data_IF_811544643277
#
_entry.id   IF_811544643277
#
_cell.length_a   1.000
_cell.length_b   1.000
_cell.length_c   1.000
_cell.angle_alpha   90.00
_cell.angle_beta   90.00
_cell.angle_gamma   90.00
#
_symmetry.space_group_name_H-M   'P 1'
#
loop_
_entity.id
_entity.type
_entity.pdbx_description
1 polymer ?
#
# COMPACT_ATOMS: atom_id res chain seq x y z
N UNK A 1 3.13 23.05 -65.44
CA UNK A 1 2.67 21.77 -64.62
C UNK A 1 1.69 22.37 -63.68
N UNK A 2 0.34 22.13 -64.19
CA UNK A 2 -0.77 23.28 -63.52
C UNK A 2 -1.26 21.15 -62.25
N UNK A 3 -1.26 22.44 -61.12
CA UNK A 3 -1.46 21.01 -59.78
C UNK A 3 -3.11 20.82 -59.81
N UNK A 4 -3.65 19.59 -60.23
CA UNK A 4 -5.02 20.00 -60.21
C UNK A 4 -5.44 19.17 -58.53
N UNK A 5 -6.08 21.19 -58.56
CA UNK A 5 -6.66 20.78 -56.78
C UNK A 5 -7.50 19.58 -56.35
N UNK A 6 -7.29 19.28 -55.71
CA UNK A 6 -7.90 17.67 -54.47
C UNK A 6 -9.42 18.19 -54.25
N UNK A 7 -10.13 17.57 -55.27
CA UNK A 7 -11.83 18.17 -55.38
C UNK A 7 -12.73 17.01 -54.33
N UNK A 8 -11.77 16.11 -53.73
CA UNK A 8 -12.21 14.64 -52.79
C UNK A 8 -12.87 15.79 -51.42
N UNK A 9 -12.37 16.54 -50.85
CA UNK A 9 -13.03 17.02 -49.86
C UNK A 9 -14.54 17.68 -49.89
N UNK A 10 -14.55 18.58 -51.14
CA UNK A 10 -15.63 19.31 -51.59
C UNK A 10 -17.46 18.47 -51.55
N UNK A 11 -17.06 17.48 -52.36
CA UNK A 11 -18.38 16.39 -52.65
C UNK A 11 -18.42 15.15 -51.20
N UNK A 12 -17.53 14.73 -50.49
CA UNK A 12 -17.70 13.99 -49.33
C UNK A 12 -18.76 15.30 -48.43
N UNK A 13 -18.28 16.63 -48.41
CA UNK A 13 -19.25 17.50 -47.57
C UNK A 13 -20.46 17.83 -47.99
N UNK A 14 -20.43 18.06 -49.32
CA UNK A 14 -21.73 17.87 -50.25
C UNK A 14 -23.03 16.85 -50.21
N UNK A 15 -22.15 15.42 -49.70
CA UNK A 15 -22.74 14.41 -49.56
C UNK A 15 -23.65 13.91 -48.29
N UNK A 16 -23.07 14.62 -47.30
CA UNK A 16 -23.59 14.70 -46.23
C UNK A 16 -24.68 15.75 -45.80
N UNK A 17 -25.16 16.44 -46.64
CA UNK A 17 -25.88 17.56 -46.58
C UNK A 17 -27.12 17.03 -47.27
N UNK A 18 -26.98 16.57 -48.16
CA UNK A 18 -28.00 16.19 -49.39
C UNK A 18 -28.39 14.67 -49.32
N UNK A 19 -27.77 13.99 -48.16
CA UNK A 19 -28.04 12.36 -48.13
C UNK A 19 -27.93 12.19 -46.61
N UNK A 20 -29.00 11.52 -45.84
CA UNK A 20 -28.79 11.40 -44.38
C UNK A 20 -28.17 9.68 -43.81
N UNK A 21 -27.82 9.67 -42.68
CA UNK A 21 -27.47 8.50 -42.23
C UNK A 21 -27.80 7.15 -42.70
N UNK A 22 -29.15 6.98 -42.92
CA UNK A 22 -29.70 6.31 -43.83
C UNK A 22 -29.96 6.22 -45.15
N UNK A 23 -28.74 6.63 -45.59
CA UNK A 23 -28.74 6.98 -47.20
C UNK A 23 -29.86 7.37 -48.18
N UNK A 24 -30.98 7.71 -47.36
CA UNK A 24 -31.97 8.54 -47.67
C UNK A 24 -31.70 10.11 -48.47
N UNK A 25 -31.98 10.31 -49.25
CA UNK A 25 -32.19 11.37 -50.15
C UNK A 25 -32.93 12.84 -49.12
N UNK A 26 -32.34 13.72 -48.89
CA UNK A 26 -32.41 14.47 -47.58
C UNK A 26 -33.49 15.40 -48.17
N UNK A 27 -35.25 15.21 -48.20
CA UNK A 27 -35.63 15.65 -49.63
C UNK A 27 -35.85 16.97 -49.12
N UNK A 28 -35.06 17.94 -47.36
CA UNK A 28 -35.23 19.05 -47.06
C UNK A 28 -34.46 20.01 -47.64
N UNK A 29 -33.17 19.49 -47.47
CA UNK A 29 -31.84 19.89 -48.53
C UNK A 29 -31.70 20.20 -49.78
N UNK A 30 -32.49 18.95 -50.15
CA UNK A 30 -32.44 19.43 -51.55
C UNK A 30 -33.71 20.36 -52.46
N UNK A 31 -34.61 20.61 -51.55
CA UNK A 31 -35.55 21.64 -51.51
C UNK A 31 -35.02 22.94 -51.23
N UNK A 32 -33.90 23.19 -50.54
CA UNK A 32 -33.51 24.33 -50.06
C UNK A 32 -32.41 24.41 -51.05
N UNK A 33 -32.02 24.06 -51.85
CA UNK A 33 -30.69 24.00 -53.03
C UNK A 33 -31.37 24.05 -54.41
N UNK A 34 -32.58 23.66 -54.48
CA UNK A 34 -33.35 24.55 -55.49
C UNK A 34 -33.99 25.82 -55.44
N UNK A 35 -34.66 25.79 -53.99
CA UNK A 35 -34.90 27.49 -53.93
C UNK A 35 -33.33 28.70 -53.51
N UNK A 36 -32.13 28.18 -53.51
CA UNK A 36 -31.28 28.80 -53.24
C UNK A 36 -30.78 29.03 -55.18
N UNK A 37 -30.86 28.43 -55.62
CA UNK A 37 -30.74 28.08 -57.47
C UNK A 37 -32.18 29.44 -57.94
N UNK A 38 -33.18 29.17 -57.52
CA UNK A 38 -34.22 30.03 -57.71
C UNK A 38 -34.12 31.33 -57.35
N UNK A 39 -33.86 31.57 -56.09
CA UNK A 39 -33.47 32.89 -55.35
C UNK A 39 -32.01 33.41 -56.32
N UNK A 40 -31.36 32.81 -56.91
CA UNK A 40 -30.28 33.66 -58.00
C UNK A 40 -30.74 34.08 -59.37
N UNK A 41 -31.99 32.58 -59.64
CA UNK A 41 -32.70 33.08 -60.49
C UNK A 41 -33.48 34.67 -60.50
N UNK A 42 -34.20 34.59 -59.90
CA UNK A 42 -35.46 35.85 -59.31
C UNK A 42 -34.22 37.45 -59.17
N UNK A 43 -33.09 36.93 -58.58
CA UNK A 43 -32.05 38.26 -58.43
C UNK A 43 -31.54 38.35 -60.03
N UNK A 44 -31.43 37.46 -60.87
CA UNK A 44 -30.94 38.34 -62.38
C UNK A 44 -32.34 38.89 -62.94
N UNK A 45 -33.39 38.41 -63.03
CA UNK A 45 -34.21 38.81 -63.66
C UNK A 45 -35.16 40.21 -63.10
N UNK A 46 -34.78 41.01 -61.54
CA UNK A 46 -34.92 41.78 -61.49
C UNK A 46 -34.20 43.17 -61.27
N UNK A 47 -32.97 42.82 -62.32
CA UNK A 47 -32.10 43.94 -62.94
C UNK A 47 -32.42 44.06 -64.75
N UNK A 48 -33.87 43.21 -64.98
CA UNK A 48 -33.87 43.40 -66.35
C UNK A 48 -35.17 43.98 -66.54
N UNK A 49 -36.32 43.83 -65.31
CA UNK A 49 -37.76 44.85 -65.26
C UNK A 49 -37.27 46.19 -65.00
N UNK A 50 -36.61 46.64 -64.54
CA UNK A 50 -36.26 47.93 -64.46
C UNK A 50 -36.08 48.69 -65.52
N UNK A 51 -36.19 48.23 -66.81
CA UNK A 51 -36.06 48.70 -68.37
C UNK A 51 -37.09 49.35 -69.11
N UNK A 52 -38.48 48.38 -68.94
CA UNK A 52 -39.02 48.41 -70.34
C UNK A 52 -40.67 48.54 -70.18
N UNK A 53 -41.37 49.38 -68.86
CA UNK A 53 -42.45 50.01 -68.97
C UNK A 53 -42.54 51.46 -68.64
N UNK A 54 -42.68 52.25 -69.61
CA UNK A 54 -43.51 53.19 -69.59
C UNK A 54 -44.28 53.35 -71.09
N UNK A 55 -45.38 53.20 -70.90
CA UNK A 55 -45.98 53.60 -72.01
C UNK A 55 -47.51 52.85 -72.20
N UNK A 56 -48.74 53.55 -72.28
CA UNK A 56 -50.40 53.59 -72.93
C UNK A 56 -51.26 52.37 -72.64
N UNK A 57 -52.53 52.37 -72.35
CA UNK A 57 -53.34 53.04 -73.24
C UNK A 57 -54.52 53.23 -72.04
N UNK A 58 -55.37 54.17 -72.76
CA UNK A 58 -57.06 54.06 -72.09
C UNK A 58 -57.85 52.99 -72.79
N UNK A 59 -58.55 52.34 -72.04
CA UNK A 59 -60.05 52.38 -71.73
C UNK A 59 -61.26 52.25 -72.75
N UNK A 60 -61.27 50.93 -73.53
CA UNK A 60 -62.41 49.92 -73.89
C UNK A 60 -63.09 48.79 -73.18
N UNK A 61 -64.22 48.67 -72.95
CA UNK A 61 -64.64 47.65 -72.19
C UNK A 61 -64.00 46.14 -72.67
N UNK A 62 -63.12 45.79 -71.41
CA UNK A 62 -62.35 44.87 -71.78
C UNK A 62 -62.81 42.99 -71.83
N UNK A 63 -63.14 42.61 -72.81
CA UNK A 63 -63.54 41.11 -73.18
C UNK A 63 -63.45 40.66 -71.72
N UNK A 64 -63.85 39.31 -71.30
CA UNK A 64 -63.28 38.56 -69.82
C UNK A 64 -62.47 38.17 -70.18
N UNK A 65 -61.57 37.82 -71.50
CA UNK A 65 -60.42 37.32 -72.02
C UNK A 65 -59.38 38.06 -71.75
N UNK A 66 -59.38 39.35 -72.06
CA UNK A 66 -58.55 40.46 -72.34
C UNK A 66 -58.60 40.46 -70.83
N UNK A 67 -59.40 40.90 -70.38
CA UNK A 67 -59.42 41.04 -68.81
C UNK A 67 -58.38 39.90 -67.78
N UNK A 68 -58.83 38.53 -68.18
CA UNK A 68 -58.02 37.56 -67.70
C UNK A 68 -56.36 37.72 -67.63
N UNK A 69 -56.37 38.27 -69.34
CA UNK A 69 -55.25 38.54 -69.73
C UNK A 69 -53.83 39.79 -69.12
N UNK A 70 -54.73 40.64 -68.84
CA UNK A 70 -54.36 41.70 -68.08
C UNK A 70 -53.61 41.60 -66.64
N UNK A 71 -54.50 40.66 -65.83
CA UNK A 71 -53.81 40.19 -64.44
C UNK A 71 -53.33 39.27 -64.59
N UNK A 72 -53.14 38.27 -65.17
CA UNK A 72 -51.82 37.57 -65.78
C UNK A 72 -50.51 38.38 -66.25
N UNK A 73 -50.50 39.03 -67.08
CA UNK A 73 -49.27 39.94 -67.24
C UNK A 73 -49.51 40.72 -65.83
N UNK A 74 -49.84 41.33 -64.92
CA UNK A 74 -49.34 41.97 -63.66
C UNK A 74 -49.07 41.00 -62.82
N UNK A 75 -49.74 39.78 -62.22
CA UNK A 75 -49.17 38.87 -61.52
C UNK A 75 -47.80 38.38 -62.20
N UNK A 76 -47.62 38.18 -63.50
CA UNK A 76 -46.26 37.96 -64.13
C UNK A 76 -45.09 38.66 -63.54
N UNK A 77 -45.59 39.82 -63.81
CA UNK A 77 -44.88 41.53 -63.42
C UNK A 77 -44.55 41.56 -61.86
N UNK A 78 -45.86 40.69 -61.68
CA UNK A 78 -45.12 40.95 -60.09
C UNK A 78 -44.09 40.05 -59.61
N UNK A 79 -43.42 39.00 -60.21
CA UNK A 79 -42.59 37.83 -60.45
C UNK A 79 -41.82 37.17 -58.28
N UNK A 80 -43.32 36.71 -58.00
CA UNK A 80 -42.95 36.73 -56.69
C UNK A 80 -44.21 35.64 -56.30
N UNK A 81 -44.63 34.61 -57.43
CA UNK A 81 -45.88 33.83 -57.26
C UNK A 81 -45.79 32.40 -57.30
N UNK A 82 -45.39 31.29 -56.36
CA UNK A 82 -45.08 29.93 -56.63
C UNK A 82 -46.03 29.77 -57.33
N UNK A 83 -45.44 28.19 -58.06
CA UNK A 83 -46.11 27.22 -59.18
C UNK A 83 -47.73 27.11 -58.43
N UNK A 84 -48.03 27.07 -56.96
CA UNK A 84 -48.97 26.59 -56.50
C UNK A 84 -49.75 27.77 -55.96
N UNK A 85 -48.84 28.67 -55.77
CA UNK A 85 -49.86 30.13 -55.59
C UNK A 85 -50.50 30.42 -56.81
N UNK A 86 -49.72 30.50 -57.82
CA UNK A 86 -50.53 30.93 -58.69
C UNK A 86 -51.54 29.60 -59.32
N UNK A 87 -51.44 28.49 -59.17
CA UNK A 87 -52.63 27.79 -59.28
C UNK A 87 -53.85 28.23 -58.36
N UNK A 88 -53.75 28.56 -57.11
CA UNK A 88 -54.68 29.21 -56.22
C UNK A 88 -54.98 30.37 -57.00
N UNK A 89 -54.39 31.31 -57.03
CA UNK A 89 -54.89 32.53 -57.74
C UNK A 89 -55.33 32.28 -59.06
N UNK A 90 -54.89 31.48 -59.83
CA UNK A 90 -55.41 31.19 -61.23
C UNK A 90 -56.90 30.68 -60.56
N UNK A 91 -57.56 29.82 -59.80
CA UNK A 91 -58.86 29.06 -59.57
C UNK A 91 -59.62 30.56 -59.20
N UNK A 92 -58.73 31.29 -57.86
CA UNK A 92 -60.06 32.25 -57.40
C UNK A 92 -60.32 33.47 -58.37
N UNK A 93 -59.22 33.78 -59.46
CA UNK A 93 -59.28 34.73 -60.90
C UNK A 93 -60.75 33.96 -61.93
N UNK A 94 -60.34 32.88 -62.09
CA UNK A 94 -61.15 31.75 -63.03
C UNK A 94 -62.52 32.23 -62.33
N UNK A 95 -62.89 31.43 -61.33
CA UNK A 95 -64.28 30.93 -60.30
C UNK A 95 -64.85 33.02 -60.28
N UNK A 96 -63.94 34.01 -60.40
CA UNK A 96 -64.64 35.52 -60.45
C UNK A 96 -65.19 35.96 -61.44
N UNK A 97 -64.38 35.88 -62.42
CA UNK A 97 -64.66 35.76 -63.98
C UNK A 97 -65.64 35.23 -64.87
N UNK A 98 -65.99 33.63 -64.26
CA UNK A 98 -66.69 32.90 -64.44
C UNK A 98 -68.13 33.28 -64.17
N UNK A 99 -68.01 34.09 -63.18
CA UNK A 99 -69.50 34.52 -62.92
C UNK A 99 -69.85 36.02 -63.11
N UNK A 100 -68.98 36.55 -63.93
CA UNK A 100 -69.72 37.87 -64.65
C UNK A 100 -69.18 37.60 -65.90
N UNK A 101 -70.44 38.26 -66.97
CA UNK A 101 -71.26 38.46 -67.91
C UNK A 101 -69.64 39.42 -68.96
N UNK A 102 -69.18 40.48 -68.23
CA UNK A 102 -68.68 41.65 -68.73
C UNK A 102 -67.76 41.88 -67.07
N UNK A 103 -66.60 42.04 -67.52
CA UNK A 103 -65.66 42.58 -66.45
C UNK A 103 -65.46 43.71 -66.94
N UNK A 104 -65.92 44.82 -65.44
CA UNK A 104 -65.95 46.47 -65.47
C UNK A 104 -64.39 46.65 -64.70
N UNK A 105 -63.73 47.90 -64.92
CA UNK A 105 -62.74 48.47 -64.40
C UNK A 105 -62.65 48.48 -63.03
N UNK A 106 -63.96 48.77 -62.76
CA UNK A 106 -63.92 48.52 -60.64
C UNK A 106 -63.78 47.03 -60.55
N UNK A 107 -64.30 46.15 -61.43
CA UNK A 107 -64.22 44.64 -60.71
C UNK A 107 -62.67 44.38 -60.71
N UNK A 108 -61.68 44.49 -61.69
CA UNK A 108 -60.36 44.75 -62.10
C UNK A 108 -59.48 45.25 -60.97
N UNK A 109 -59.67 46.20 -60.49
CA UNK A 109 -58.98 47.02 -59.50
C UNK A 109 -59.74 46.63 -58.05
N UNK A 110 -60.72 45.63 -57.69
CA UNK A 110 -60.99 45.35 -56.46
C UNK A 110 -59.70 43.56 -56.26
N UNK A 111 -59.73 42.85 -57.84
CA UNK A 111 -58.83 41.86 -57.82
C UNK A 111 -56.91 42.54 -57.74
N UNK A 112 -56.93 43.35 -58.47
CA UNK A 112 -56.06 43.98 -58.02
C UNK A 112 -55.41 44.60 -56.53
N UNK A 113 -56.14 44.82 -55.89
CA UNK A 113 -56.33 45.37 -54.28
C UNK A 113 -56.21 44.10 -53.48
N UNK A 114 -56.65 43.24 -53.49
CA UNK A 114 -56.29 41.66 -53.21
C UNK A 114 -55.45 40.91 -53.33
N UNK A 115 -54.64 41.06 -54.64
CA UNK A 115 -53.49 40.25 -55.17
C UNK A 115 -52.22 41.39 -54.01
N UNK A 116 -52.27 42.71 -54.47
CA UNK A 116 -51.52 43.28 -53.45
C UNK A 116 -51.28 43.45 -51.88
N UNK A 117 -52.78 43.30 -51.53
CA UNK A 117 -52.78 43.18 -50.16
C UNK A 117 -52.28 41.62 -49.70
N UNK A 118 -52.34 40.73 -50.59
CA UNK A 118 -52.08 39.20 -50.16
C UNK A 118 -50.56 39.53 -50.20
N UNK A 119 -49.68 40.00 -51.35
CA UNK A 119 -48.02 40.19 -51.86
C UNK A 119 -48.06 40.81 -50.50
N UNK A 120 -48.32 42.17 -49.90
CA UNK A 120 -47.52 42.94 -48.71
C UNK A 120 -47.52 42.25 -47.55
N UNK A 121 -48.76 41.03 -47.02
CA UNK A 121 -48.89 40.44 -46.35
C UNK A 121 -48.18 39.13 -46.47
N UNK A 122 -47.73 38.68 -47.26
CA UNK A 122 -46.28 37.32 -47.63
C UNK A 122 -45.27 38.08 -47.26
N UNK A 123 -45.00 39.59 -47.79
CA UNK A 123 -43.65 40.37 -47.53
C UNK A 123 -43.67 40.27 -46.10
N UNK A 124 -44.70 40.79 -45.40
CA UNK A 124 -44.16 41.05 -43.91
C UNK A 124 -43.82 39.71 -43.16
N UNK A 125 -44.65 38.68 -43.52
CA UNK A 125 -44.38 37.21 -42.52
C UNK A 125 -42.99 36.54 -43.20
N UNK A 126 -42.73 37.07 -44.56
CA UNK A 126 -41.44 36.54 -44.87
C UNK A 126 -40.22 37.54 -44.28
N UNK A 127 -40.51 38.42 -43.84
CA UNK A 127 -39.10 39.54 -43.56
C UNK A 127 -39.63 39.12 -41.96
N UNK A 128 -40.51 38.86 -41.31
CA UNK A 128 -40.63 38.79 -39.66
C UNK A 128 -39.22 36.59 -39.91
N UNK A 129 -39.85 35.95 -40.24
CA UNK A 129 -39.16 34.77 -40.43
C UNK A 129 -37.62 34.85 -40.77
N UNK A 130 -37.12 35.77 -41.43
CA UNK A 130 -35.96 36.27 -41.96
C UNK A 130 -35.13 36.73 -40.36
N UNK A 131 -35.81 37.51 -40.10
CA UNK A 131 -35.17 38.13 -38.44
C UNK A 131 -35.31 37.07 -37.48
N UNK A 132 -36.37 36.22 -37.32
CA UNK A 132 -36.01 34.99 -36.54
C UNK A 132 -34.99 34.21 -36.84
N UNK A 133 -34.82 33.74 -37.73
CA UNK A 133 -33.80 32.82 -38.01
C UNK A 133 -32.47 33.68 -38.28
N UNK A 134 -32.10 34.91 -38.77
CA UNK A 134 -30.97 35.62 -38.70
C UNK A 134 -30.51 36.07 -37.50
N UNK A 135 -31.67 35.85 -36.40
CA UNK A 135 -31.65 36.12 -34.97
C UNK A 135 -31.05 35.10 -34.09
N UNK A 136 -32.30 33.59 -34.34
CA UNK A 136 -31.26 32.56 -34.01
C UNK A 136 -29.78 31.68 -34.56
N UNK A 137 -29.40 32.25 -35.71
CA UNK A 137 -28.38 32.04 -36.40
C UNK A 137 -26.99 32.74 -35.33
N UNK A 138 -27.52 33.97 -35.01
CA UNK A 138 -26.24 34.75 -34.18
C UNK A 138 -26.23 34.36 -32.80
N UNK A 139 -27.29 33.73 -32.58
CA UNK A 139 -27.49 33.33 -30.88
C UNK A 139 -26.49 32.09 -31.02
N UNK A 140 -26.83 30.86 -31.56
CA UNK A 140 -26.22 30.21 -31.57
C UNK A 140 -25.08 29.97 -32.43
N UNK A 141 -24.28 31.03 -32.54
CA UNK A 141 -22.81 31.24 -33.18
C UNK A 141 -21.90 31.73 -31.93
N UNK A 142 -22.88 32.44 -31.33
CA UNK A 142 -22.15 32.71 -29.98
C UNK A 142 -22.23 32.02 -28.60
N UNK A 143 -23.19 30.73 -28.79
CA UNK A 143 -23.16 30.39 -27.93
C UNK A 143 -21.97 28.72 -27.94
N UNK A 144 -22.04 28.29 -29.35
CA UNK A 144 -21.09 27.73 -29.69
C UNK A 144 -19.63 28.09 -29.84
N UNK A 145 -19.15 29.39 -30.29
CA UNK A 145 -17.95 30.05 -29.48
C UNK A 145 -17.89 30.16 -27.97
N UNK A 146 -18.60 30.03 -27.31
CA UNK A 146 -18.79 30.32 -25.91
C UNK A 146 -17.90 29.13 -24.99
N UNK A 147 -18.51 27.87 -26.15
CA UNK A 147 -18.60 26.46 -25.55
C UNK A 147 -17.01 25.94 -26.11
N UNK A 148 -17.19 26.48 -27.20
CA UNK A 148 -15.54 25.95 -27.75
C UNK A 148 -14.46 26.57 -26.91
N UNK A 149 -14.18 28.03 -26.35
CA UNK A 149 -13.38 28.36 -25.86
C UNK A 149 -13.90 28.23 -24.25
N UNK A 150 -14.48 27.80 -23.38
CA UNK A 150 -14.57 26.71 -21.99
C UNK A 150 -14.06 25.23 -22.68
N UNK A 151 -13.85 25.06 -23.44
CA UNK A 151 -13.56 23.26 -23.96
C UNK A 151 -11.80 23.60 -23.88
N UNK A 152 -11.44 24.70 -24.65
CA UNK A 152 -9.56 25.26 -25.02
C UNK A 152 -9.38 25.22 -23.28
N UNK A 153 -10.06 26.49 -22.60
CA UNK A 153 -9.85 26.34 -21.50
C UNK A 153 -9.20 25.04 -20.58
N UNK A 154 -10.76 24.26 -20.24
CA UNK A 154 -10.94 22.87 -19.46
C UNK A 154 -9.27 22.25 -20.04
N UNK A 155 -9.11 21.60 -21.62
CA UNK A 155 -7.76 20.96 -21.56
C UNK A 155 -6.89 22.09 -21.42
N UNK A 156 -6.17 23.30 -21.33
CA UNK A 156 -5.28 23.51 -20.39
C UNK A 156 -5.54 23.15 -19.37
N UNK A 157 -5.91 23.70 -18.31
CA UNK A 157 -6.06 22.85 -16.67
C UNK A 157 -5.67 21.37 -16.77
N UNK A 158 -6.62 20.87 -17.85
CA UNK A 158 -6.15 19.28 -17.96
C UNK A 158 -4.72 19.00 -18.06
N UNK A 159 -4.08 19.94 -19.18
CA UNK A 159 -2.43 19.77 -19.34
C UNK A 159 -1.83 19.94 -18.26
N UNK A 160 -1.88 21.43 -17.62
CA UNK A 160 -1.24 21.61 -16.82
C UNK A 160 -1.47 20.81 -15.09
N UNK A 161 -2.81 20.27 -14.98
CA UNK A 161 -2.74 19.32 -14.10
C UNK A 161 -1.71 18.13 -14.17
N UNK A 162 -2.04 17.31 -15.62
CA UNK A 162 -1.02 15.81 -15.63
C UNK A 162 0.14 16.27 -15.61
N UNK A 163 0.74 17.79 -16.39
CA UNK A 163 2.03 17.91 -16.08
C UNK A 163 2.66 18.23 -14.67
N UNK A 164 2.04 18.86 -13.81
CA UNK A 164 2.35 18.62 -11.89
C UNK A 164 2.52 17.55 -11.76
N UNK A 165 0.90 16.98 -11.98
CA UNK A 165 0.89 15.59 -11.20
C UNK A 165 2.09 14.45 -11.67
N UNK A 166 2.85 14.17 -12.97
CA UNK A 166 4.05 13.77 -13.75
C UNK A 166 5.02 14.27 -12.90
N UNK A 167 5.40 15.61 -12.63
CA UNK A 167 6.12 16.16 -11.72
C UNK A 167 6.36 15.81 -10.18
N UNK A 168 5.40 15.56 -9.77
CA UNK A 168 5.25 15.02 -8.28
C UNK A 168 5.78 13.52 -8.05
N UNK A 169 4.92 13.12 -9.44
CA UNK A 169 5.49 11.42 -8.96
C UNK A 169 6.56 11.17 -9.26
N UNK A 170 7.19 11.92 -10.01
CA UNK A 170 8.61 12.06 -10.17
C UNK A 170 9.46 12.06 -9.03
N UNK A 171 9.77 13.70 -8.62
CA UNK A 171 9.94 13.64 -7.21
C UNK A 171 9.53 12.59 -6.11
N UNK A 172 8.51 12.20 -5.85
CA UNK A 172 7.93 11.11 -4.96
C UNK A 172 9.04 9.96 -5.25
N UNK A 173 9.04 9.47 -6.45
CA UNK A 173 9.90 8.32 -6.31
C UNK A 173 11.29 8.55 -6.48
N UNK A 174 11.65 9.81 -6.89
CA UNK A 174 13.20 10.43 -6.31
C UNK A 174 13.25 9.69 -4.72
N UNK A 175 12.75 10.05 -4.43
CA UNK A 175 12.80 10.38 -2.64
C UNK A 175 12.78 9.18 -2.35
N UNK A 176 11.41 8.25 -2.47
CA UNK A 176 11.41 6.92 -1.99
C UNK A 176 12.62 5.99 -2.53
N UNK A 177 13.25 6.51 -3.47
CA UNK A 177 14.55 5.45 -3.89
C UNK A 177 15.92 5.66 -3.35
N UNK A 178 15.88 7.29 -2.47
CA UNK A 178 16.91 7.93 -1.63
C UNK A 178 16.83 7.16 -0.39
N UNK A 179 15.23 6.92 -0.08
CA UNK A 179 15.01 6.47 1.17
C UNK A 179 15.49 5.05 1.33
N UNK A 180 15.32 4.22 0.43
CA UNK A 180 15.47 2.76 0.53
C UNK A 180 16.80 2.59 0.26
N UNK A 181 18.05 3.52 -0.67
CA UNK A 181 19.01 3.35 -0.68
C UNK A 181 19.93 3.02 0.97
N UNK A 182 19.37 4.60 1.48
CA UNK A 182 19.93 4.86 3.29
C UNK A 182 19.18 3.98 4.26
N UNK A 183 18.61 3.65 4.00
CA UNK A 183 17.60 2.40 5.10
C UNK A 183 18.49 0.94 4.56
N UNK A 184 19.21 0.43 3.52
CA UNK A 184 19.81 -0.27 2.90
C UNK A 184 20.86 -0.36 3.56
N UNK A 185 21.72 0.56 3.22
CA UNK A 185 22.81 0.81 3.57
C UNK A 185 22.88 1.20 5.37
N UNK A 186 22.35 1.62 5.89
CA UNK A 186 22.43 1.88 7.81
C UNK A 186 21.92 0.07 7.77
N UNK A 187 21.09 -0.69 7.61
CA UNK A 187 21.16 -2.12 7.64
C UNK A 187 22.21 -3.09 7.42
N UNK A 188 22.96 -2.91 6.51
CA UNK A 188 24.50 -3.12 5.98
C UNK A 188 25.04 -2.66 7.08
N UNK A 189 25.30 -1.66 7.56
CA UNK A 189 26.09 -1.22 8.74
C UNK A 189 25.85 -1.72 9.82
N UNK A 190 24.94 -2.13 10.33
CA UNK A 190 24.27 -2.45 11.51
C UNK A 190 24.52 -3.94 11.65
N UNK A 191 24.37 -5.08 10.60
CA UNK A 191 24.94 -6.32 10.18
C UNK A 191 26.30 -6.13 10.65
N UNK A 192 27.01 -5.47 10.04
CA UNK A 192 28.40 -5.79 10.36
C UNK A 192 28.38 -5.38 11.73
N UNK A 193 28.70 -4.03 12.17
CA UNK A 193 29.05 -3.95 14.05
C UNK A 193 27.85 -4.93 14.64
N UNK A 194 26.81 -5.97 14.58
CA UNK A 194 26.54 -6.83 14.95
C UNK A 194 26.85 -8.03 14.78
N UNK A 195 27.68 -8.27 14.00
CA UNK A 195 28.43 -9.64 12.91
C UNK A 195 29.87 -9.13 14.00
N UNK A 196 30.59 -7.92 14.13
CA UNK A 196 31.93 -8.09 15.00
C UNK A 196 31.68 -8.10 16.71
N UNK A 197 30.27 -7.43 17.11
CA UNK A 197 29.93 -7.83 18.56
C UNK A 197 29.52 -9.53 18.78
N UNK A 198 29.38 -10.34 17.89
CA UNK A 198 29.28 -11.56 18.53
C UNK A 198 30.59 -12.18 18.43
N UNK A 199 31.41 -11.96 17.25
CA UNK A 199 32.80 -12.53 17.52
C UNK A 199 33.13 -12.07 18.81
N UNK A 200 33.67 -10.95 18.73
CA UNK A 200 34.42 -10.62 20.10
C UNK A 200 33.52 -11.23 21.51
N UNK A 201 32.46 -11.51 21.45
CA UNK A 201 32.01 -11.95 22.71
C UNK A 201 32.25 -13.55 22.32
N UNK A 202 32.08 -13.93 21.00
CA UNK A 202 32.47 -15.70 20.88
C UNK A 202 34.09 -15.85 21.41
N UNK A 203 34.80 -14.63 21.51
CA UNK A 203 36.80 -14.70 21.67
C UNK A 203 36.58 -15.08 23.03
N UNK A 204 35.81 -13.78 23.62
CA UNK A 204 36.02 -13.64 25.13
C UNK A 204 35.32 -14.93 25.84
N UNK A 205 34.02 -15.45 25.44
CA UNK A 205 33.66 -16.72 25.74
C UNK A 205 34.45 -18.01 25.62
N UNK A 206 35.53 -17.93 24.50
CA UNK A 206 36.07 -19.16 24.45
C UNK A 206 37.98 -18.93 25.55
N UNK A 207 37.91 -17.46 25.74
CA UNK A 207 38.65 -17.40 26.82
C UNK A 207 38.74 -17.62 28.41
N UNK A 208 37.35 -17.22 28.48
CA UNK A 208 36.89 -17.51 29.65
C UNK A 208 36.78 -19.08 29.95
N UNK A 209 36.35 -19.82 29.11
CA UNK A 209 36.40 -21.02 29.03
C UNK A 209 38.10 -21.57 29.28
N UNK A 210 38.85 -21.22 28.55
CA UNK A 210 39.99 -22.01 28.68
C UNK A 210 40.83 -21.62 30.58
N UNK A 211 40.76 -20.21 30.48
CA UNK A 211 40.63 -19.70 32.10
C UNK A 211 40.06 -20.57 32.89
N UNK A 212 38.73 -20.93 32.75
CA UNK A 212 38.68 -22.15 33.76
C UNK A 212 38.70 -23.42 34.21
N UNK A 213 38.85 -23.91 32.72
CA UNK A 213 39.56 -25.41 32.47
C UNK A 213 40.86 -25.33 33.40
N UNK A 214 41.86 -24.27 32.98
CA UNK A 214 43.07 -24.15 33.85
C UNK A 214 42.75 -24.09 35.22
N UNK A 215 41.94 -23.68 35.57
CA UNK A 215 41.88 -23.12 37.38
C UNK A 215 41.00 -24.42 38.14
N UNK A 216 40.28 -25.51 36.94
CA UNK A 216 39.59 -26.44 37.78
C UNK A 216 40.77 -27.78 37.47
N UNK A 217 41.56 -27.86 36.85
CA UNK A 217 43.05 -28.34 36.83
C UNK A 217 43.72 -28.06 37.87
N UNK A 218 44.37 -27.16 38.09
CA UNK A 218 45.30 -26.62 39.26
C UNK A 218 44.46 -27.05 40.43
N UNK A 219 43.08 -26.78 40.53
CA UNK A 219 42.40 -27.34 42.00
C UNK A 219 42.46 -28.42 42.10
N UNK A 220 42.34 -29.18 40.89
CA UNK A 220 42.49 -30.52 41.43
C UNK A 220 43.39 -31.02 41.47
N UNK A 221 44.68 -30.31 40.72
CA UNK A 221 46.28 -31.27 40.81
C UNK A 221 46.30 -30.71 42.58
N UNK A 222 45.49 -29.71 42.94
CA UNK A 222 46.33 -29.42 44.76
C UNK A 222 45.49 -30.60 45.31
N UNK A 223 44.51 -30.69 45.07
CA UNK A 223 43.66 -31.82 46.17
C UNK A 223 43.90 -32.89 46.11
N UNK A 224 44.55 -33.35 44.60
CA UNK A 224 45.31 -34.32 44.90
C UNK A 224 46.72 -34.34 45.98
N UNK A 225 46.99 -33.70 45.54
CA UNK A 225 48.59 -33.58 46.55
C UNK A 225 48.00 -33.32 48.05
N UNK A 226 47.10 -32.76 48.27
CA UNK A 226 46.73 -32.53 49.47
C UNK A 226 46.24 -33.70 50.38
N UNK A 227 45.55 -34.73 49.16
CA UNK A 227 45.56 -35.51 49.98
C UNK A 227 46.30 -37.09 50.02
N UNK A 228 47.41 -36.96 49.32
CA UNK A 228 48.64 -37.41 49.07
C UNK A 228 49.64 -37.59 50.61
N UNK A 229 49.46 -36.27 50.67
CA UNK A 229 49.89 -35.46 51.85
C UNK A 229 49.42 -35.87 53.43
N UNK A 230 48.40 -36.00 53.04
CA UNK A 230 47.15 -36.05 54.30
C UNK A 230 47.18 -38.22 54.65
N UNK A 231 47.55 -38.54 53.08
CA UNK A 231 47.57 -40.28 53.29
C UNK A 231 49.02 -40.48 53.72
N UNK A 232 50.14 -39.85 53.33
CA UNK A 232 50.81 -40.29 54.28
C UNK A 232 51.50 -39.90 55.52
N UNK A 233 50.89 -38.47 56.43
CA UNK A 233 50.54 -38.09 57.40
C UNK A 233 49.75 -38.84 58.40
N UNK A 234 48.72 -39.67 58.36
CA UNK A 234 48.19 -40.88 58.84
C UNK A 234 49.22 -42.13 58.92
N UNK A 235 49.61 -42.99 57.65
CA UNK A 235 50.68 -43.63 58.10
C UNK A 235 51.88 -43.25 59.24
N UNK A 236 52.33 -42.14 59.06
CA UNK A 236 53.28 -41.88 59.76
C UNK A 236 52.56 -41.73 61.11
N UNK A 237 51.59 -41.23 61.75
CA UNK A 237 51.24 -41.28 62.79
C UNK A 237 50.40 -42.94 62.72
N UNK A 238 50.15 -43.55 62.11
CA UNK A 238 49.77 -44.98 62.99
C UNK A 238 50.99 -45.52 63.08
N UNK A 239 52.68 -45.28 62.35
CA UNK A 239 53.16 -46.13 62.74
C UNK A 239 54.54 -45.68 64.19
N UNK A 240 53.72 -44.44 64.29
CA UNK A 240 54.56 -44.21 65.42
C UNK A 240 53.53 -44.44 67.08
N UNK A 241 52.19 -44.35 66.71
CA UNK A 241 51.37 -45.08 67.68
C UNK A 241 51.42 -46.35 67.93
N UNK A 242 51.45 -47.51 66.95
CA UNK A 242 52.41 -48.91 66.90
C UNK A 242 53.06 -49.16 67.61
N UNK A 243 54.43 -47.86 67.19
CA UNK A 243 55.83 -48.18 67.62
C UNK A 243 55.65 -47.83 69.63
N UNK A 244 54.80 -47.29 69.85
CA UNK A 244 54.40 -46.66 71.49
C UNK A 244 53.89 -47.80 71.73
N UNK A 245 52.94 -47.97 71.12
CA UNK A 245 52.21 -49.22 71.72
C UNK A 245 53.01 -50.53 72.10
N UNK A 246 53.49 -50.86 71.50
CA UNK A 246 55.06 -51.64 71.03
C UNK A 246 55.59 -51.69 72.47
N UNK A 247 56.29 -50.18 73.00
CA UNK A 247 56.67 -50.05 74.00
C UNK A 247 56.23 -50.06 75.18
N UNK A 248 55.48 -49.30 75.18
CA UNK A 248 54.51 -50.16 76.23
C UNK A 248 54.34 -51.17 76.82
N UNK A 249 53.79 -52.40 75.80
CA UNK A 249 53.55 -53.27 75.89
C UNK A 249 54.96 -54.32 76.81
N UNK A 250 56.05 -54.09 76.17
CA UNK A 250 57.85 -54.47 76.45
C UNK A 250 57.83 -53.88 78.15
N UNK A 251 57.58 -52.59 78.27
CA UNK A 251 56.93 -51.92 79.43
C UNK A 251 56.56 -52.20 80.62
N UNK A 252 55.43 -53.28 80.13
CA UNK A 252 54.40 -54.21 81.23
C UNK A 252 55.11 -54.86 81.31
N UNK A 253 55.31 -55.90 80.62
CA UNK A 253 55.98 -57.06 80.57
C UNK A 253 57.48 -57.29 81.56
N UNK A 254 58.37 -56.14 81.09
CA UNK A 254 59.30 -55.94 81.99
C UNK A 254 58.83 -55.52 83.54
N UNK A 255 58.34 -54.86 83.83
CA UNK A 255 57.50 -54.43 84.92
C UNK A 255 56.64 -55.96 86.00
N UNK A 256 56.00 -56.57 85.04
CA UNK A 256 55.50 -57.95 85.60
C UNK A 256 56.68 -58.63 85.91
N UNK A 257 57.54 -58.90 85.00
CA UNK A 257 58.57 -60.20 85.40
C UNK A 257 59.59 -59.54 86.50
N UNK A 258 59.65 -58.12 86.73
CA UNK A 258 60.58 -57.54 87.78
C UNK A 258 59.60 -57.86 89.50
N UNK A 259 58.44 -57.32 88.47
CA UNK A 259 57.17 -57.76 89.83
C UNK A 259 57.27 -59.49 90.43
N UNK A 260 57.28 -60.10 89.63
CA UNK A 260 57.08 -61.59 90.06
C UNK A 260 58.63 -61.64 90.38
N UNK A 261 59.38 -61.64 89.56
CA UNK A 261 61.09 -61.98 90.95
C UNK A 261 61.35 -61.24 91.86
N UNK A 262 60.37 -60.01 92.14
CA UNK A 262 60.70 -59.60 93.83
C UNK A 262 59.80 -60.37 94.71
N UNK A 263 58.61 -60.64 94.02
CA UNK A 263 57.57 -61.69 94.93
C UNK A 263 58.19 -62.72 95.05
N UNK A 264 58.63 -63.78 94.02
CA UNK A 264 59.70 -64.50 94.34
C UNK A 264 61.00 -64.69 95.62
N UNK A 265 61.42 -63.74 95.40
CA UNK A 265 62.26 -63.26 96.60
C UNK A 265 62.01 -63.02 97.92
N UNK A 266 60.47 -62.72 98.32
CA UNK A 266 60.33 -62.23 99.67
C UNK A 266 59.46 -63.82 99.56
N UNK A 267 58.86 -64.58 98.79
CA UNK A 267 58.48 -65.70 99.36
C UNK A 267 59.60 -66.91 99.85
N UNK A 268 60.45 -66.21 99.30
CA UNK A 268 62.10 -67.65 99.59
C UNK A 268 62.69 -67.13 100.65
N UNK A 269 62.24 -65.54 101.28
CA UNK A 269 62.98 -65.05 102.50
C UNK A 269 61.96 -65.48 103.40
N UNK A 270 60.30 -65.59 103.03
CA UNK A 270 59.98 -66.25 104.22
C UNK A 270 59.97 -67.43 104.40
N UNK A 271 59.97 -68.05 103.53
CA UNK A 271 60.84 -69.93 103.75
C UNK A 271 61.92 -70.07 104.53
N UNK A 272 62.66 -69.03 104.64
CA UNK A 272 63.77 -68.89 105.44
C UNK A 272 63.73 -68.93 106.58
N UNK A 273 62.59 -67.59 107.17
CA UNK A 273 62.35 -67.34 107.85
C UNK A 273 61.31 -68.59 108.54
N UNK A 274 60.39 -69.09 108.06
CA UNK A 274 60.10 -70.42 108.58
C UNK A 274 60.56 -71.57 108.98
N UNK A 275 61.67 -71.32 108.23
CA UNK A 275 62.71 -73.26 108.57
C UNK A 275 63.33 -72.77 109.86
N UNK A 276 63.61 -71.16 109.79
CA UNK A 276 64.70 -70.96 111.19
C UNK A 276 63.84 -70.97 112.46
N UNK A 277 62.68 -70.80 112.32
CA UNK A 277 61.19 -70.21 113.59
C UNK A 277 60.49 -71.79 113.94
N UNK A 278 61.12 -73.11 113.05
CA UNK A 278 60.33 -74.76 113.55
C UNK A 278 61.20 -75.30 114.45
N UNK A 279 60.33 -75.61 115.94
CA UNK A 279 61.18 -76.64 116.42
C UNK A 279 61.08 -77.53 116.18
N UNK A 280 61.71 -78.88 116.83
CA UNK A 280 61.80 -80.02 116.59
C UNK A 280 60.66 -81.31 116.64
N UNK A 281 59.33 -80.42 116.66
CA UNK A 281 58.22 -80.84 116.35
C UNK A 281 57.41 -80.31 115.11
N UNK A 282 58.26 -79.96 114.45
CA UNK A 282 58.05 -79.48 112.90
C UNK A 282 56.56 -78.10 112.95
N UNK A 283 56.27 -77.55 114.52
CA UNK A 283 55.30 -76.53 115.05
C UNK A 283 56.67 -75.17 114.95
N UNK A 284 55.97 -74.59 113.65
CA UNK A 284 56.55 -72.67 113.85
C UNK A 284 55.75 -72.14 114.97
N UNK A 285 57.11 -71.79 115.63
CA UNK A 285 56.85 -70.59 116.77
C UNK A 285 56.00 -69.37 116.03
N UNK A 286 56.78 -69.11 114.88
CA UNK A 286 56.46 -67.87 114.24
C UNK A 286 55.87 -67.95 112.72
N UNK A 287 55.30 -68.33 112.00
CA UNK A 287 54.68 -68.82 110.80
C UNK A 287 54.51 -67.21 109.84
N UNK A 288 55.23 -66.87 108.94
CA UNK A 288 55.59 -66.04 108.02
C UNK A 288 54.01 -65.51 106.74
N UNK A 289 53.99 -65.05 106.45
CA UNK A 289 53.18 -65.18 105.34
C UNK A 289 52.52 -64.05 104.31
N UNK A 290 51.31 -63.76 103.76
CA UNK A 290 50.79 -62.82 102.87
C UNK A 290 49.40 -62.77 103.04
N UNK A 291 48.70 -61.62 103.51
CA UNK A 291 47.04 -61.97 103.85
C UNK A 291 46.68 -59.98 103.92
N UNK A 292 45.58 -60.04 102.88
CA UNK A 292 44.91 -58.64 102.32
C UNK A 292 45.61 -57.72 102.42
N UNK A 293 46.80 -58.07 101.30
CA UNK A 293 47.61 -56.98 101.03
C UNK A 293 48.47 -56.56 101.50
N UNK A 294 49.45 -57.31 102.55
CA UNK A 294 50.53 -56.93 103.90
C UNK A 294 51.34 -57.95 104.00
N UNK A 295 52.17 -57.77 104.11
CA UNK A 295 53.60 -59.34 104.74
C UNK A 295 53.14 -58.93 106.66
N UNK A 296 53.48 -60.35 107.04
CA UNK A 296 53.53 -60.02 108.36
C UNK A 296 53.35 -61.66 108.71
N UNK A 297 53.18 -62.23 109.92
CA UNK A 297 53.59 -63.32 110.32
C UNK A 297 52.27 -63.95 112.01
N UNK A 298 51.87 -65.35 112.07
CA UNK A 298 51.53 -65.82 113.00
C UNK A 298 52.36 -66.12 114.19
N UNK A 299 51.81 -65.74 115.08
CA UNK A 299 52.28 -66.54 116.69
C UNK A 299 51.31 -67.87 116.56
N UNK A 300 51.63 -69.03 117.26
CA UNK A 300 51.12 -70.06 116.95
C UNK A 300 49.97 -70.38 115.89
N UNK A 301 49.84 -69.99 114.98
CA UNK A 301 48.65 -70.55 113.89
C UNK A 301 47.68 -69.44 113.68
N UNK A 302 47.33 -68.45 115.12
CA UNK A 302 46.07 -68.39 114.94
C UNK A 302 45.93 -66.78 115.14
N UNK A 303 46.86 -65.56 114.97
CA UNK A 303 46.99 -64.26 114.49
C UNK A 303 48.02 -63.83 113.84
N UNK A 304 47.35 -63.60 112.43
CA UNK A 304 48.47 -62.34 111.59
C UNK A 304 48.74 -61.12 112.13
N UNK A 305 50.17 -60.85 112.46
CA UNK A 305 50.80 -59.73 112.80
C UNK A 305 51.01 -59.02 111.71
N UNK A 306 51.07 -57.96 111.24
CA UNK A 306 51.31 -57.24 109.53
C UNK A 306 52.42 -57.10 110.60
N UNK A 307 53.72 -56.29 109.31
CA UNK A 307 55.15 -55.80 109.24
C UNK A 307 54.92 -53.97 109.38
#
# INVERSE_FOLDING_TARGET
MNKKQNTRGFSTQIRKIYVKEDNTLNRFALFLSGLAIALVVLLLINFKSLMHYSGLAKASELSTSESIQEIYDYIDSLNGFTDDQRNVLNSIISDYFNSCSTASEEDLLVVYDLINAKYQTNNSQISEIRSDLESKFSSASSSDYEHYNELLRLVDELTNTVSANKTTEKHDKEDLAGDISRNHEEALKNKEELTQDINLTREEAAKNKEELTQDINLTREEAVKNKEELTQALKDAQSVADESDKKIIQALSDFQDASNDSTQKIWNAINVLNERTTDQNGQYEFDFGFQDGCYGYYVDGKDFKRF
#
